data_IF_737549539589
#
_entry.id   IF_737549539589
#
_cell.length_a   1.000
_cell.length_b   1.000
_cell.length_c   1.000
_cell.angle_alpha   90.00
_cell.angle_beta   90.00
_cell.angle_gamma   90.00
#
_symmetry.space_group_name_H-M   'P 1'
#
loop_
_entity.id
_entity.type
_entity.pdbx_description
1 polymer ?
#
# COMPACT_ATOMS: atom_id res chain seq x y z
N UNK A 1 -17.56 8.10 -3.37
CA UNK A 1 -16.54 7.69 -2.96
C UNK A 1 -17.48 6.25 -2.02
N UNK A 2 -16.80 4.50 -2.86
CA UNK A 2 -17.12 3.86 -2.21
C UNK A 2 -16.32 3.68 -0.32
N UNK A 3 -17.05 2.73 0.34
CA UNK A 3 -16.56 2.35 1.28
C UNK A 3 -15.09 1.84 1.19
N UNK A 4 -15.36 0.98 0.30
CA UNK A 4 -13.70 -0.32 -0.41
C UNK A 4 -12.80 0.80 -0.43
N UNK A 5 -13.04 1.68 -1.27
CA UNK A 5 -12.26 2.47 -1.40
C UNK A 5 -11.23 3.55 -0.43
N UNK A 6 -12.51 4.07 0.33
CA UNK A 6 -12.19 4.56 1.52
C UNK A 6 -11.10 3.42 2.09
N UNK A 7 -11.46 2.53 2.43
CA UNK A 7 -10.54 1.14 3.20
C UNK A 7 -9.49 1.05 2.39
N UNK A 8 -9.65 0.86 1.32
CA UNK A 8 -8.20 0.83 0.32
C UNK A 8 -7.18 1.89 0.46
N UNK A 9 -7.88 3.07 0.60
CA UNK A 9 -6.61 4.35 1.11
C UNK A 9 -5.99 4.53 2.59
N UNK A 10 -6.61 3.80 3.30
CA UNK A 10 -6.57 3.79 4.35
C UNK A 10 -5.24 2.68 4.80
N UNK A 11 -5.34 1.18 4.14
CA UNK A 11 -4.40 0.40 3.51
C UNK A 11 -3.30 0.84 2.98
N UNK A 12 -3.03 1.58 2.30
CA UNK A 12 -2.31 2.30 1.42
C UNK A 12 -1.31 3.27 2.38
N UNK A 13 -1.92 3.76 3.26
CA UNK A 13 -1.38 4.68 3.53
C UNK A 13 -0.99 3.88 5.11
N UNK A 14 -1.26 3.15 5.53
CA UNK A 14 -0.65 2.00 6.82
C UNK A 14 0.65 1.23 6.15
N UNK A 15 0.59 1.19 5.08
CA UNK A 15 1.49 0.09 4.22
C UNK A 15 2.48 1.44 4.02
N UNK A 16 2.74 2.59 3.60
CA UNK A 16 3.28 3.81 3.28
C UNK A 16 3.86 4.29 4.87
N UNK A 17 2.84 4.42 5.77
CA UNK A 17 3.67 4.85 7.42
C UNK A 17 4.86 3.78 7.26
N UNK A 18 4.58 2.36 7.82
CA UNK A 18 5.51 1.07 7.98
C UNK A 18 6.48 1.14 7.09
N UNK A 19 6.53 1.31 5.43
CA UNK A 19 7.65 1.39 4.54
C UNK A 19 8.59 2.56 5.92
N UNK A 20 7.88 3.78 4.92
CA UNK A 20 8.86 4.80 5.70
C UNK A 20 9.70 4.67 7.52
N UNK A 21 9.17 4.32 8.23
CA UNK A 21 9.59 3.28 9.54
C UNK A 21 10.54 2.43 9.23
N UNK A 22 10.38 1.14 8.10
CA UNK A 22 11.66 0.85 8.10
C UNK A 22 12.72 1.45 7.51
N UNK A 23 12.39 2.19 6.05
CA UNK A 23 13.31 3.25 5.22
C UNK A 23 14.02 3.97 6.49
N UNK A 24 13.24 4.67 7.80
CA UNK A 24 14.15 5.34 8.48
C UNK A 24 15.10 4.69 9.65
N UNK A 25 14.96 3.21 9.56
CA UNK A 25 16.31 2.39 10.28
C UNK A 25 17.80 2.55 9.54
N UNK A 26 18.66 3.11 10.65
CA UNK A 26 20.03 3.22 9.94
C UNK A 26 20.25 2.21 9.46
N UNK A 27 19.90 0.73 10.26
CA UNK A 27 20.43 -0.46 9.95
C UNK A 27 19.12 -1.32 9.67
N UNK A 28 19.26 -1.76 8.06
CA UNK A 28 18.11 -2.48 7.85
C UNK A 28 18.46 -4.04 7.94
N UNK A 29 18.04 -5.46 9.02
CA UNK A 29 18.29 -6.40 8.63
C UNK A 29 17.83 -7.25 7.70
N UNK A 30 17.84 -8.66 6.96
CA UNK A 30 17.59 -9.51 5.95
C UNK A 30 16.28 -9.01 6.26
N UNK A 31 15.49 -9.20 7.40
CA UNK A 31 14.53 -9.26 7.54
C UNK A 31 13.69 -8.28 7.75
N UNK A 32 13.77 -6.97 7.75
CA UNK A 32 13.60 -5.17 7.17
C UNK A 32 13.49 -5.11 5.75
N UNK A 33 14.49 -6.34 4.90
CA UNK A 33 14.26 -5.80 3.60
C UNK A 33 13.15 -6.87 2.93
N UNK A 34 13.05 -8.03 3.77
CA UNK A 34 11.95 -8.81 3.22
C UNK A 34 10.75 -8.02 3.77
N UNK A 35 10.51 -7.36 4.61
CA UNK A 35 9.27 -6.87 5.20
C UNK A 35 8.86 -5.50 4.04
N UNK A 36 9.99 -4.97 3.71
CA UNK A 36 9.93 -4.21 2.63
C UNK A 36 9.84 -4.15 1.26
N UNK A 37 10.35 -5.30 1.08
CA UNK A 37 9.66 -5.92 -0.21
C UNK A 37 8.34 -6.10 -0.05
N UNK A 38 7.87 -6.80 1.05
CA UNK A 38 6.46 -7.58 1.01
C UNK A 38 5.83 -6.20 1.13
N UNK A 39 5.89 -5.44 2.20
CA UNK A 39 5.10 -4.14 2.04
C UNK A 39 4.87 -3.03 0.42
N UNK A 40 6.02 -3.16 -0.48
CA UNK A 40 6.06 -2.30 -1.52
C UNK A 40 4.80 -3.57 -2.56
N UNK A 41 4.97 -4.82 -2.69
CA UNK A 41 4.21 -5.31 -2.93
C UNK A 41 2.78 -5.38 -2.46
N UNK A 42 2.22 -5.28 -1.42
CA UNK A 42 0.91 -5.01 -0.59
C UNK A 42 0.36 -3.39 -1.30
N UNK A 43 1.38 -2.66 -1.19
CA UNK A 43 1.51 -1.17 -1.82
C UNK A 43 0.98 -1.18 -3.14
N UNK A 44 1.45 -1.70 -3.81
CA UNK A 44 1.17 -2.09 -5.32
C UNK A 44 -0.12 -2.44 -5.59
N UNK A 45 -0.68 -4.14 -5.25
CA UNK A 45 -1.98 -4.32 -5.01
C UNK A 45 -2.92 -3.57 -4.98
N UNK A 46 -2.72 -2.71 -3.35
CA UNK A 46 -4.29 -1.95 -3.12
C UNK A 46 -4.07 -0.77 -3.87
N UNK A 47 -2.75 -0.15 -4.77
CA UNK A 47 -3.13 0.82 -6.03
C UNK A 47 -3.46 0.56 -7.02
N UNK A 48 -3.32 -1.01 -7.77
CA UNK A 48 -4.11 -1.52 -8.69
C UNK A 48 -5.57 -1.88 -8.24
N UNK A 49 -6.06 -2.11 -6.87
CA UNK A 49 -7.61 -2.35 -6.81
C UNK A 49 -8.07 -1.07 -6.74
N UNK A 50 -7.14 0.51 -6.10
CA UNK A 50 -8.29 1.29 -6.07
C UNK A 50 -8.16 1.66 -7.39
N UNK A 51 -7.23 2.04 -8.63
CA UNK A 51 -7.40 1.77 -9.56
C UNK A 51 -8.63 0.73 -10.73
N UNK A 52 -9.00 0.01 -10.47
CA UNK A 52 -10.03 -0.65 -10.74
C UNK A 52 -11.21 -0.52 -10.50
N UNK A 53 -11.36 0.09 -8.87
CA UNK A 53 -12.57 1.08 -8.80
C UNK A 53 -12.83 1.85 -9.14
N UNK A 54 -11.90 3.25 -9.58
CA UNK A 54 -11.89 4.32 -10.25
C UNK A 54 -12.12 3.70 -11.62
N UNK A 55 -11.69 2.59 -12.37
CA UNK A 55 -12.13 3.03 -13.63
C UNK A 55 -13.47 2.09 -13.87
N UNK A 56 -13.99 1.64 -12.99
CA UNK A 56 -15.06 0.85 -13.18
C UNK A 56 -16.76 2.27 -12.86
N UNK A 57 -15.95 2.66 -11.85
CA UNK A 57 -16.54 4.17 -11.27
C UNK A 57 -16.83 4.88 -12.14
N UNK A 58 -16.32 4.81 -13.55
CA UNK A 58 -16.07 6.00 -14.20
C UNK A 58 -16.45 5.45 -15.74
N UNK A 59 -16.68 4.22 -15.69
CA UNK A 59 -17.79 3.75 -16.97
C UNK A 59 -18.79 3.09 -16.58
N UNK A 60 -19.13 2.88 -15.33
CA UNK A 60 -20.92 2.63 -14.65
C UNK A 60 -21.16 4.28 -14.90
#
# INVERSE_FOLDING_TARGET
MSQEYQRLRDEHARYAAQLEQLASKSYLSEHDKLEEIRLKKLKLRVKDQMEMLVHRARIA
#
